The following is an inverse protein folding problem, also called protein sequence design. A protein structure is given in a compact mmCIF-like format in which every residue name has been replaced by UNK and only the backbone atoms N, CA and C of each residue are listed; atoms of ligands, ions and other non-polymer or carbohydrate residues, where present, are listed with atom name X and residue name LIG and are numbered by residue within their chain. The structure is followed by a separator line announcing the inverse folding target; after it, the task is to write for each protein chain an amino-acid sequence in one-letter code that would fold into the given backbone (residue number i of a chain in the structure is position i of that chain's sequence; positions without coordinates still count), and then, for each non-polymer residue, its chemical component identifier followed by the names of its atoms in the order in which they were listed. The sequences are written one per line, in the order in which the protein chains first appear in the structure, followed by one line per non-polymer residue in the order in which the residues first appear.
data_IF_178604684671
#
_entry.id   IF_178604684671
#
_cell.length_a   1.000
_cell.length_b   1.000
_cell.length_c   1.000
_cell.angle_alpha   90.00
_cell.angle_beta   90.00
_cell.angle_gamma   90.00
#
_symmetry.space_group_name_H-M   'P 1'
#
loop_
_entity.id
_entity.type
_entity.pdbx_description
1 polymer ?
#
# COMPACT_ATOMS: atom_id res chain seq x y z
N UNK A 1 -8.54 60.56 32.43
CA UNK A 1 -9.22 59.29 33.01
C UNK A 1 -9.15 58.56 32.04
N UNK A 2 -8.36 57.23 31.63
CA UNK A 2 -7.83 55.87 32.50
C UNK A 2 -9.22 54.99 31.15
N UNK A 3 -8.46 54.84 30.63
CA UNK A 3 -7.64 53.38 30.42
C UNK A 3 -8.83 52.19 30.00
N UNK A 4 -8.65 51.50 29.28
CA UNK A 4 -8.58 49.80 28.52
C UNK A 4 -8.36 49.27 27.51
N UNK A 5 -7.00 48.79 27.89
CA UNK A 5 -6.65 48.10 26.29
C UNK A 5 -7.35 46.76 26.67
N UNK A 6 -7.68 46.18 25.37
CA UNK A 6 -7.26 44.65 25.45
C UNK A 6 -6.74 44.26 24.05
N UNK A 7 -5.60 44.14 23.64
CA UNK A 7 -4.63 43.16 22.83
C UNK A 7 -5.00 41.94 22.03
N UNK A 8 -5.11 41.76 20.81
CA UNK A 8 -5.55 40.80 20.02
C UNK A 8 -4.64 40.57 18.67
N UNK A 9 -3.33 40.98 18.90
CA UNK A 9 -2.93 40.37 17.39
C UNK A 9 -3.03 38.86 17.07
N UNK A 10 -3.69 38.61 15.80
CA UNK A 10 -3.65 37.64 15.06
C UNK A 10 -2.77 38.14 14.37
N UNK A 11 -1.67 37.39 14.06
CA UNK A 11 -1.03 37.20 12.70
C UNK A 11 -1.27 36.14 12.40
N UNK A 12 -1.48 36.73 10.95
CA UNK A 12 -1.90 36.22 9.53
C UNK A 12 -0.56 35.15 9.31
N UNK A 13 -0.01 34.04 9.72
CA UNK A 13 1.37 33.86 9.41
C UNK A 13 0.51 32.84 8.03
N UNK A 14 0.13 32.93 7.07
CA UNK A 14 0.29 32.09 5.78
C UNK A 14 1.83 31.31 5.81
N UNK A 15 1.34 30.29 6.36
CA UNK A 15 1.96 29.20 6.70
C UNK A 15 1.57 28.26 5.30
N UNK A 16 2.37 28.90 4.44
CA UNK A 16 2.42 27.56 3.47
C UNK A 16 3.57 26.49 3.93
N UNK A 17 3.01 25.42 4.01
CA UNK A 17 3.96 24.14 4.19
C UNK A 17 3.71 23.61 3.05
N UNK A 18 4.79 23.82 2.44
CA UNK A 18 5.62 22.96 1.52
C UNK A 18 5.95 21.90 2.32
N UNK A 19 4.91 20.99 2.32
CA UNK A 19 5.90 19.40 2.55
C UNK A 19 6.44 19.12 1.73
N UNK A 20 7.70 19.11 2.22
CA UNK A 20 8.21 18.20 1.52
C UNK A 20 7.94 16.79 1.01
N UNK A 21 7.62 16.55 0.18
CA UNK A 21 6.71 15.00 -0.18
C UNK A 21 8.08 14.43 0.57
N UNK A 22 7.75 13.64 1.68
CA UNK A 22 8.44 12.61 1.87
C UNK A 22 8.39 11.47 1.34
N UNK A 23 9.42 11.33 0.04
CA UNK A 23 9.38 10.33 -0.72
C UNK A 23 9.54 9.22 0.22
N UNK A 24 8.26 8.35 0.07
CA UNK A 24 8.44 6.74 0.87
C UNK A 24 9.12 5.63 0.65
N UNK A 25 9.97 5.64 0.93
CA UNK A 25 11.23 4.56 0.34
C UNK A 25 10.55 3.06 0.82
N UNK A 26 10.33 2.12 -0.19
CA UNK A 26 9.86 0.92 -0.04
C UNK A 26 11.35 0.18 -0.55
N UNK A 27 11.29 -1.05 0.44
CA UNK A 27 12.74 -2.00 -0.07
C UNK A 27 11.81 -3.55 -0.44
N UNK A 28 12.28 -3.72 -1.81
CA UNK A 28 11.38 -5.20 -2.30
C UNK A 28 12.47 -6.14 -2.08
N UNK A 29 12.35 -7.41 -1.42
CA UNK A 29 13.27 -8.49 -1.32
C UNK A 29 13.01 -9.12 -2.16
N UNK A 30 14.06 -9.62 -3.45
CA UNK A 30 13.13 -11.05 -4.40
C UNK A 30 13.70 -12.50 -3.93
N UNK A 31 14.41 -12.06 -2.44
CA UNK A 31 15.05 -13.63 -2.09
C UNK A 31 13.81 -13.97 -0.79
N UNK A 32 13.24 -13.17 -0.49
CA UNK A 32 12.54 -13.64 1.03
C UNK A 32 10.84 -12.65 0.45
N UNK A 33 10.22 -11.88 -0.36
CA UNK A 33 8.79 -11.56 -1.23
C UNK A 33 8.44 -12.22 -2.40
N UNK A 34 7.39 -12.71 -2.05
CA UNK A 34 6.86 -13.42 -3.08
C UNK A 34 5.24 -12.87 -4.16
N UNK A 35 5.52 -11.25 -3.92
CA UNK A 35 4.74 -10.49 -4.46
C UNK A 35 4.10 -10.16 -3.30
N UNK A 36 3.02 -9.07 -3.07
CA UNK A 36 1.97 -8.86 -2.35
C UNK A 36 1.28 -7.49 -2.43
N UNK A 37 0.03 -7.24 -2.24
CA UNK A 37 -0.20 -6.25 -2.18
C UNK A 37 -0.11 -5.15 -0.35
N UNK A 38 -0.01 -4.09 -0.64
CA UNK A 38 0.00 -3.31 -0.22
C UNK A 38 -0.58 -2.10 0.47
N UNK A 39 -0.86 -1.63 1.34
CA UNK A 39 -1.24 -0.03 1.37
C UNK A 39 -0.81 0.84 0.07
N UNK A 40 -1.11 1.85 -0.42
CA UNK A 40 -0.71 2.93 -0.92
C UNK A 40 0.24 3.91 -0.02
N UNK A 41 0.91 4.43 -0.06
CA UNK A 41 2.21 5.51 0.99
C UNK A 41 1.28 6.80 0.55
N UNK A 42 1.19 7.79 1.74
CA UNK A 42 0.85 8.84 1.30
C UNK A 42 2.09 9.64 0.67
N UNK A 43 1.53 10.05 -0.56
CA UNK A 43 2.37 10.88 -1.52
C UNK A 43 2.42 10.28 -3.29
N UNK A 44 2.52 11.54 -3.91
CA UNK A 44 2.54 11.37 -5.11
C UNK A 44 3.51 10.33 -6.18
N UNK A 45 4.87 9.96 -4.96
CA UNK A 45 5.43 9.07 -6.15
C UNK A 45 6.49 8.43 -4.77
N UNK A 46 6.68 7.38 -5.35
CA UNK A 46 7.68 6.04 -4.46
C UNK A 46 8.84 5.71 -4.99
N UNK A 47 9.58 5.32 -3.98
CA UNK A 47 10.97 5.06 -4.14
C UNK A 47 11.38 3.61 -4.12
N UNK A 48 11.59 2.38 -5.01
CA UNK A 48 10.87 1.29 -4.97
C UNK A 48 12.74 0.90 -4.56
N UNK A 49 13.37 0.54 -3.80
CA UNK A 49 14.39 -0.43 -4.07
C UNK A 49 14.37 -1.65 -3.82
N UNK A 50 14.98 -2.21 -5.23
CA UNK A 50 14.79 -4.11 -5.29
C UNK A 50 16.12 -4.31 -4.87
N UNK A 51 15.97 -5.27 -4.19
CA UNK A 51 17.68 -5.84 -3.62
C UNK A 51 17.47 -7.56 -3.88
N UNK A 52 18.69 -8.19 -3.77
CA UNK A 52 19.10 -9.35 -3.80
C UNK A 52 18.52 -9.69 -5.72
N UNK A 53 19.15 -8.93 -6.79
CA UNK A 53 18.76 -9.32 -8.40
C UNK A 53 20.17 -9.86 -8.63
N UNK A 54 20.01 -11.36 -9.28
CA UNK A 54 21.19 -12.23 -9.91
C UNK A 54 21.92 -11.27 -10.74
N UNK A 55 22.91 -11.30 -10.49
CA UNK A 55 23.73 -9.52 -11.64
C UNK A 55 23.77 -10.38 -12.70
N UNK A 56 23.62 -11.79 -13.64
CA UNK A 56 24.04 -11.94 -14.56
C UNK A 56 22.67 -12.87 -15.23
N UNK A 57 21.71 -12.15 -14.36
CA UNK A 57 20.17 -12.93 -15.07
C UNK A 57 19.48 -10.95 -15.33
N UNK A 58 18.90 -11.43 -16.38
CA UNK A 58 17.89 -10.33 -17.15
C UNK A 58 16.24 -9.99 -16.57
N UNK A 59 16.31 -9.09 -16.13
CA UNK A 59 15.35 -7.94 -15.83
C UNK A 59 14.36 -7.47 -16.46
N UNK A 60 13.30 -7.96 -16.18
CA UNK A 60 12.13 -6.30 -17.35
C UNK A 60 11.09 -6.11 -15.70
N UNK A 61 11.01 -4.73 -15.90
CA UNK A 61 10.02 -4.38 -14.92
C UNK A 61 9.22 -3.32 -15.95
N UNK A 62 7.77 -3.94 -15.17
CA UNK A 62 6.89 -3.30 -15.86
C UNK A 62 5.37 -2.42 -14.83
N UNK A 63 5.38 -1.27 -15.25
CA UNK A 63 4.22 -0.48 -13.96
C UNK A 63 3.19 -0.15 -14.81
N UNK A 64 1.91 -0.71 -14.14
CA UNK A 64 0.77 -0.37 -14.55
C UNK A 64 -0.04 0.53 -13.89
N UNK A 65 -0.93 1.34 -13.92
CA UNK A 65 -1.77 2.37 -13.18
C UNK A 65 -3.26 1.17 -14.05
N UNK A 66 -4.04 1.74 -12.84
CA UNK A 66 -5.21 1.13 -12.81
C UNK A 66 -6.23 1.70 -11.83
N UNK A 67 -7.75 1.74 -12.53
CA UNK A 67 -8.44 2.17 -11.13
C UNK A 67 -8.91 1.27 -10.35
N UNK A 68 -8.97 0.78 -8.88
CA UNK A 68 -9.18 -0.23 -8.30
C UNK A 68 -10.70 -0.44 -8.98
N UNK A 69 -10.73 -2.09 -8.71
CA UNK A 69 -11.93 -2.61 -9.11
C UNK A 69 -12.83 -2.03 -8.01
N UNK A 70 -13.69 -1.48 -8.40
CA UNK A 70 -15.34 -1.22 -7.58
C UNK A 70 -15.62 -2.57 -7.71
N UNK A 71 -15.56 -3.26 -6.26
CA UNK A 71 -16.15 -4.67 -5.62
C UNK A 71 -17.52 -4.88 -6.37
N UNK A 72 -17.32 -5.53 -7.79
CA UNK A 72 -18.94 -5.69 -8.60
C UNK A 72 -19.56 -6.12 -7.16
N UNK A 73 -20.69 -5.50 -7.30
CA UNK A 73 -22.46 -6.59 -6.95
C UNK A 73 -22.00 -7.93 -6.84
N UNK A 74 -22.30 -8.23 -6.15
CA UNK A 74 -21.93 -10.01 -6.15
C UNK A 74 -22.83 -10.28 -7.47
N UNK A 75 -22.08 -11.36 -8.25
CA UNK A 75 -23.25 -11.35 -9.33
C UNK A 75 -24.56 -12.12 -8.98
N UNK A 76 -25.69 -11.99 -8.45
CA UNK A 76 -26.69 -12.53 -8.71
C UNK A 76 -26.30 -14.09 -8.93
N UNK A 77 -26.27 -15.06 -7.74
CA UNK A 77 -26.21 -16.37 -8.50
C UNK A 77 -27.23 -17.01 -8.89
N UNK A 78 -26.77 -16.91 -10.72
CA UNK A 78 -27.49 -17.53 -11.75
C UNK A 78 -27.36 -19.14 -11.95
N UNK A 79 -26.96 -19.64 -10.84
CA UNK A 79 -27.12 -21.14 -10.88
C UNK A 79 -28.34 -21.73 -10.82
N UNK A 80 -29.08 -21.03 -10.77
CA UNK A 80 -30.57 -21.05 -10.38
C UNK A 80 -31.47 -20.86 -10.95
N UNK A 81 -31.04 -19.87 -12.72
CA UNK A 81 -31.36 -19.07 -13.67
C UNK A 81 -31.20 -20.11 -14.57
N UNK A 82 -33.12 -20.91 -14.91
CA UNK A 82 -32.37 -21.52 -16.82
C UNK A 82 -31.80 -20.92 -17.74
N UNK A 83 -30.89 -21.50 -18.16
CA UNK A 83 -29.92 -21.03 -19.78
C UNK A 83 -29.55 -20.03 -20.32
N UNK A 84 -28.67 -20.03 -19.10
CA UNK A 84 -27.03 -19.00 -19.15
C UNK A 84 -26.11 -19.62 -20.23
N UNK A 85 -25.74 -19.14 -20.96
CA UNK A 85 -24.85 -19.98 -21.71
C UNK A 85 -23.46 -19.39 -21.19
N UNK A 86 -22.22 -20.57 -21.89
CA UNK A 86 -20.92 -19.95 -20.82
C UNK A 86 -20.09 -19.40 -22.14
N UNK A 87 -19.54 -18.21 -21.38
CA UNK A 87 -18.38 -17.85 -22.64
C UNK A 87 -17.08 -18.46 -22.01
N UNK A 88 -15.75 -18.97 -22.88
CA UNK A 88 -15.21 -19.76 -22.95
C UNK A 88 -14.02 -18.40 -22.58
N UNK A 89 -13.02 -18.96 -21.73
CA UNK A 89 -11.83 -18.33 -21.63
C UNK A 89 -10.64 -18.67 -22.90
N UNK A 90 -10.11 -18.06 -24.17
CA UNK A 90 -9.47 -18.14 -24.92
C UNK A 90 -8.03 -18.07 -24.64
N UNK A 91 -7.21 -19.04 -25.01
CA UNK A 91 -5.30 -19.13 -24.64
C UNK A 91 -4.84 -17.88 -25.71
N UNK A 92 -3.89 -17.33 -25.48
CA UNK A 92 -3.39 -16.65 -26.54
C UNK A 92 -1.69 -17.30 -26.20
N UNK A 93 -1.05 -17.91 -27.02
CA UNK A 93 0.08 -18.50 -26.86
C UNK A 93 1.58 -17.71 -27.09
N UNK A 94 2.68 -18.39 -26.63
CA UNK A 94 4.06 -17.99 -26.83
C UNK A 94 4.90 -18.40 -28.04
N UNK A 95 5.94 -17.32 -28.23
CA UNK A 95 6.55 -18.10 -29.84
C UNK A 95 8.27 -18.40 -28.86
N UNK A 96 8.61 -19.24 -29.32
CA UNK A 96 10.23 -19.44 -29.25
C UNK A 96 11.07 -18.32 -29.93
N UNK A 97 12.05 -18.91 -29.33
CA UNK A 97 13.68 -18.19 -30.18
C UNK A 97 15.29 -18.16 -29.34
N UNK A 98 16.09 -19.28 -30.12
CA UNK A 98 17.19 -19.17 -30.47
C UNK A 98 18.15 -17.88 -30.20
N UNK A 99 19.55 -18.07 -30.49
CA UNK A 99 20.74 -18.67 -29.72
C UNK A 99 21.69 -18.07 -29.74
N UNK A 100 22.82 -18.57 -29.06
CA UNK A 100 24.55 -18.06 -29.89
C UNK A 100 25.50 -17.05 -29.23
N UNK A 101 26.76 -17.97 -28.76
CA UNK A 101 27.87 -17.80 -28.05
C UNK A 101 28.50 -17.08 -28.37
N UNK A 102 29.46 -16.18 -27.41
CA UNK A 102 30.83 -16.48 -27.76
C UNK A 102 31.95 -16.19 -26.74
N UNK A 103 32.83 -16.94 -26.24
CA UNK A 103 34.26 -17.18 -25.48
C UNK A 103 35.06 -15.70 -25.90
N UNK A 104 35.82 -15.67 -24.31
CA UNK A 104 37.64 -15.19 -24.69
C UNK A 104 37.99 -15.39 -23.36
N UNK A 105 39.01 -15.81 -23.63
CA UNK A 105 39.86 -15.81 -22.69
C UNK A 105 41.34 -14.98 -22.98
N UNK A 106 41.91 -14.68 -22.19
CA UNK A 106 43.49 -13.97 -22.09
C UNK A 106 44.31 -13.72 -20.69
N UNK A 107 45.46 -13.98 -20.73
CA UNK A 107 45.72 -13.90 -19.63
C UNK A 107 47.30 -13.33 -19.58
N UNK A 108 48.32 -12.42 -18.84
CA UNK A 108 49.53 -12.56 -18.35
C UNK A 108 49.76 -10.54 -18.81
N UNK A 109 50.83 -9.95 -18.27
CA UNK A 109 51.73 -9.89 -17.41
C UNK A 109 52.11 -8.91 -16.34
N UNK A 110 52.71 -8.89 -15.56
CA UNK A 110 53.10 -7.66 -14.42
C UNK A 110 54.69 -7.02 -14.90
N UNK A 111 55.24 -6.06 -13.92
CA UNK A 111 56.34 -5.40 -13.92
C UNK A 111 57.33 -5.72 -13.17
N UNK A 112 58.50 -5.85 -13.79
CA UNK A 112 59.80 -6.20 -12.71
C UNK A 112 60.41 -4.51 -11.68
N UNK A 113 60.73 -4.85 -10.70
CA UNK A 113 61.65 -3.61 -9.97
C UNK A 113 62.92 -4.18 -10.01
N UNK A 114 63.42 -2.63 -10.46
CA UNK A 114 65.13 -2.94 -10.48
C UNK A 114 65.94 -1.64 -9.19
N UNK A 115 66.66 -2.13 -8.40
CA UNK A 115 67.21 -1.39 -7.14
C UNK A 115 68.87 -1.12 -7.44
N UNK A 116 69.00 0.05 -7.14
CA UNK A 116 69.88 0.28 -7.15
C UNK A 116 71.02 -0.03 -5.74
N UNK A 117 72.02 -0.68 -5.74
CA UNK A 117 73.11 -1.02 -4.75
C UNK A 117 73.69 0.32 -4.11
N UNK A 118 73.31 0.42 -2.49
CA UNK A 118 74.29 1.22 -2.04
C UNK A 118 75.14 0.62 -0.94
N UNK A 119 76.33 0.21 -1.08
CA UNK A 119 77.50 -0.75 -0.09
C UNK A 119 77.67 0.15 0.89
N UNK A 120 77.73 -0.29 2.19
CA UNK A 120 78.73 -0.02 3.38
C UNK A 120 78.44 -1.10 4.53
N UNK A 121 79.93 -1.28 4.56
CA UNK A 121 79.95 -2.59 5.40
C UNK A 121 80.63 -2.41 6.68
N UNK A 122 79.66 -3.07 7.40
CA UNK A 122 80.29 -3.23 9.07
C UNK A 122 79.54 -4.95 9.44
N UNK A 123 80.02 -5.68 10.07
CA UNK A 123 79.36 -7.10 10.42
C UNK A 123 78.44 -7.01 11.78
N UNK A 124 77.24 -6.70 10.80
CA UNK A 124 76.36 -6.14 11.60
C UNK A 124 74.81 -6.49 10.47
N UNK A 125 73.35 -7.38 10.83
CA UNK A 125 72.89 -7.37 10.03
C UNK A 125 71.78 -6.36 8.96
N UNK A 126 72.27 -6.21 7.94
CA UNK A 126 71.96 -5.54 7.15
C UNK A 126 70.36 -4.68 6.85
N UNK A 127 69.48 -4.24 8.09
CA UNK A 127 68.41 -3.76 7.74
C UNK A 127 67.40 -3.21 6.31
N UNK A 128 68.61 -2.77 5.39
CA UNK A 128 67.86 -2.50 4.29
C UNK A 128 67.56 -4.21 3.72
N UNK A 129 68.30 -5.35 3.79
CA UNK A 129 68.09 -6.68 3.21
C UNK A 129 66.67 -7.34 4.05
N UNK A 130 66.70 -6.63 5.33
CA UNK A 130 65.21 -7.28 6.11
C UNK A 130 64.01 -6.28 5.55
N UNK A 131 64.11 -5.37 5.60
CA UNK A 131 63.17 -4.08 4.82
C UNK A 131 62.41 -5.33 3.97
N UNK A 132 63.62 -5.22 2.94
CA UNK A 132 62.94 -5.68 1.31
C UNK A 132 62.97 -7.16 1.56
N UNK A 133 62.85 -8.01 2.60
CA UNK A 133 62.17 -9.26 2.78
C UNK A 133 60.99 -9.00 3.43
N UNK A 134 60.60 -8.10 3.94
CA UNK A 134 59.52 -7.96 4.86
C UNK A 134 58.41 -7.36 3.49
N UNK A 135 58.85 -5.67 2.79
CA UNK A 135 58.04 -5.51 1.49
C UNK A 135 57.61 -6.63 0.78
N UNK A 136 58.20 -7.45 0.27
CA UNK A 136 58.22 -8.72 -0.34
C UNK A 136 57.36 -9.65 0.37
N UNK A 137 57.46 -10.15 1.34
CA UNK A 137 56.44 -10.79 1.81
C UNK A 137 55.42 -10.58 2.53
N UNK A 138 55.46 -9.17 2.88
CA UNK A 138 54.05 -8.57 3.16
C UNK A 138 53.16 -7.83 1.81
N UNK A 139 54.00 -8.00 0.91
CA UNK A 139 53.29 -7.54 -0.13
C UNK A 139 52.73 -8.99 -1.19
N UNK A 140 53.02 -10.13 -1.16
CA UNK A 140 52.58 -11.30 -1.44
C UNK A 140 51.42 -11.52 -0.48
N UNK A 141 51.47 -11.18 0.53
CA UNK A 141 50.17 -11.81 1.78
C UNK A 141 49.43 -10.61 1.64
N UNK A 142 49.46 -9.35 1.02
CA UNK A 142 48.40 -9.10 0.95
C UNK A 142 47.57 -8.91 -0.19
N UNK A 143 48.29 -9.50 -1.00
CA UNK A 143 47.17 -9.88 -2.73
C UNK A 143 46.50 -11.27 -2.28
N UNK A 144 47.21 -11.54 -1.19
CA UNK A 144 46.64 -13.47 -1.20
C UNK A 144 45.17 -12.94 -0.06
N UNK A 145 45.23 -12.29 0.76
CA UNK A 145 44.42 -11.78 1.99
C UNK A 145 43.26 -10.97 1.04
N UNK A 146 43.65 -10.23 0.62
CA UNK A 146 42.87 -9.20 -0.51
C UNK A 146 41.73 -9.33 -0.93
N UNK A 147 42.48 -11.00 -2.00
CA UNK A 147 41.96 -11.90 -3.00
C UNK A 147 41.47 -12.55 -2.41
N UNK A 148 41.31 -13.56 -1.04
CA UNK A 148 40.68 -14.27 -0.53
C UNK A 148 39.10 -13.43 0.37
N UNK A 149 39.48 -12.16 0.94
CA UNK A 149 38.72 -11.50 1.31
C UNK A 149 37.52 -10.86 0.18
N UNK A 150 37.79 -10.24 -0.57
CA UNK A 150 37.06 -9.58 -2.04
C UNK A 150 36.63 -10.97 -3.07
N UNK A 151 37.28 -11.09 -3.41
CA UNK A 151 37.86 -11.88 -4.68
C UNK A 151 36.66 -12.71 -4.73
N UNK A 152 36.57 -14.09 -3.82
CA UNK A 152 36.08 -15.16 -3.47
C UNK A 152 34.53 -14.80 -3.05
N UNK A 153 34.03 -13.99 -2.18
CA UNK A 153 32.79 -13.21 -2.33
C UNK A 153 31.71 -12.83 -3.61
N UNK A 154 32.93 -11.97 -4.01
CA UNK A 154 32.45 -11.60 -5.72
C UNK A 154 31.97 -12.55 -6.69
N UNK A 155 32.85 -13.74 -6.81
CA UNK A 155 32.50 -15.07 -7.08
C UNK A 155 31.35 -15.79 -6.91
N UNK A 156 31.09 -15.87 -5.13
CA UNK A 156 29.99 -16.53 -5.31
C UNK A 156 28.43 -15.84 -5.25
N UNK A 157 29.01 -14.52 -5.60
CA UNK A 157 27.45 -13.67 -5.85
C UNK A 157 27.09 -13.70 -7.44
N UNK A 158 28.47 -13.93 -8.02
CA UNK A 158 27.95 -14.75 -9.34
C UNK A 158 27.45 -15.94 -9.43
N UNK A 159 28.49 -16.80 -8.76
CA UNK A 159 27.92 -18.15 -9.14
C UNK A 159 25.93 -18.51 -8.70
N UNK A 160 25.69 -17.66 -7.70
CA UNK A 160 24.28 -18.18 -7.12
C UNK A 160 23.66 -18.27 -8.25
N UNK A 161 22.57 -18.91 -7.72
CA UNK A 161 21.54 -19.71 -8.60
C UNK A 161 20.57 -19.18 -8.55
N UNK A 162 19.99 -18.54 -6.92
CA UNK A 162 19.00 -18.58 -6.50
C UNK A 162 19.18 -17.50 -5.70
N UNK A 163 18.43 -16.23 -5.76
CA UNK A 163 18.13 -15.16 -4.95
C UNK A 163 18.14 -15.71 -3.41
N UNK A 164 17.64 -16.44 -2.80
CA UNK A 164 17.65 -17.11 -1.28
C UNK A 164 19.22 -17.71 -1.14
N UNK A 165 20.09 -18.01 -2.16
CA UNK A 165 21.91 -17.77 -2.19
C UNK A 165 22.22 -17.32 -2.16
N UNK A 166 21.88 -16.11 -3.39
CA UNK A 166 22.35 -14.57 -3.05
C UNK A 166 22.84 -13.97 -2.28
N UNK A 167 21.10 -13.69 -1.26
CA UNK A 167 20.65 -12.70 -0.13
C UNK A 167 22.28 -13.20 0.96
N UNK A 168 22.56 -14.61 1.12
CA UNK A 168 23.18 -15.03 1.88
C UNK A 168 25.16 -14.22 1.58
N UNK A 169 25.46 -14.64 0.62
CA UNK A 169 26.38 -14.13 0.04
C UNK A 169 26.70 -12.71 -0.12
N UNK A 170 25.21 -11.62 -0.36
CA UNK A 170 25.16 -9.75 0.00
C UNK A 170 25.59 -9.89 1.07
N UNK A 171 24.95 -10.77 2.36
CA UNK A 171 24.89 -10.05 3.64
C UNK A 171 26.78 -10.16 4.28
N UNK A 172 27.23 -11.61 3.66
CA UNK A 172 28.84 -11.96 4.25
C UNK A 172 29.71 -10.82 3.08
N UNK A 173 29.25 -10.26 2.37
CA UNK A 173 30.46 -8.91 1.34
C UNK A 173 29.79 -7.77 2.22
N UNK A 174 28.74 -7.63 2.31
CA UNK A 174 28.19 -6.29 2.96
C UNK A 174 28.91 -6.32 4.20
N UNK A 175 29.03 -7.04 5.09
CA UNK A 175 30.04 -7.08 6.47
C UNK A 175 31.25 -7.34 5.84
N UNK A 176 31.86 -7.82 5.30
CA UNK A 176 32.96 -7.16 4.95
C UNK A 176 33.96 -5.82 4.68
N UNK A 177 32.84 -5.30 3.61
CA UNK A 177 33.07 -4.36 3.25
C UNK A 177 33.07 -3.41 4.33
N UNK A 178 31.92 -3.72 5.33
CA UNK A 178 32.06 -2.25 6.36
C UNK A 178 33.06 -2.96 7.59
N UNK A 179 33.53 -3.97 7.33
CA UNK A 179 34.75 -4.31 8.35
C UNK A 179 36.08 -3.81 7.69
N UNK A 180 36.12 -3.43 6.81
CA UNK A 180 37.21 -2.89 5.77
C UNK A 180 36.98 -1.49 6.01
N UNK A 181 35.63 -0.31 5.81
CA UNK A 181 35.82 0.36 5.80
C UNK A 181 36.14 1.50 7.22
N UNK A 182 35.40 0.40 8.47
CA UNK A 182 35.28 1.23 9.55
C UNK A 182 36.79 1.57 10.49
N UNK A 183 37.79 0.58 9.86
CA UNK A 183 39.52 0.77 9.98
C UNK A 183 39.99 2.04 9.69
N UNK A 184 41.07 2.65 10.68
CA UNK A 184 42.04 3.66 10.34
C UNK A 184 43.07 3.04 9.57
N UNK A 185 43.36 3.63 8.43
CA UNK A 185 44.10 3.59 7.45
C UNK A 185 45.58 3.55 8.19
N UNK A 186 46.35 2.25 7.92
CA UNK A 186 48.03 2.50 8.29
C UNK A 186 49.07 2.80 7.16
N UNK A 187 49.98 3.22 7.57
CA UNK A 187 51.45 3.23 6.34
C UNK A 187 52.02 1.91 5.66
N UNK A 188 51.77 1.29 5.13
CA UNK A 188 52.49 0.49 4.68
C UNK A 188 54.21 0.02 4.81
N UNK A 189 54.48 1.37 3.99
CA UNK A 189 56.52 1.94 5.18
C UNK A 189 56.21 1.43 6.24
N UNK A 190 55.10 2.45 6.94
CA UNK A 190 55.57 2.37 8.61
C UNK A 190 55.31 0.99 9.12
N UNK A 191 54.18 0.37 8.34
CA UNK A 191 54.38 -1.06 8.80
C UNK A 191 55.80 -2.44 8.77
N UNK A 192 56.12 -1.67 7.31
CA UNK A 192 57.52 -2.27 7.21
C UNK A 192 58.76 -2.35 8.13
N UNK A 193 58.67 -0.77 8.02
CA UNK A 193 60.10 -0.30 9.17
C UNK A 193 59.59 -0.90 10.95
N UNK A 194 58.30 -0.72 11.17
CA UNK A 194 57.82 -1.36 12.20
C UNK A 194 58.45 -2.85 12.63
N UNK A 195 58.08 -3.75 11.45
CA UNK A 195 58.52 -5.21 11.36
C UNK A 195 59.94 -5.33 11.12
N UNK A 196 60.67 -4.44 10.48
CA UNK A 196 61.97 -4.71 10.41
C UNK A 196 62.78 -4.51 11.96
N UNK A 197 62.44 -3.33 12.50
CA UNK A 197 62.99 -2.91 13.44
C UNK A 197 62.42 -4.01 14.42
N UNK A 198 61.52 -4.52 14.66
CA UNK A 198 61.42 -5.57 15.73
C UNK A 198 62.14 -7.06 15.37
N UNK A 199 62.42 -6.99 14.24
CA UNK A 199 63.21 -8.46 13.51
C UNK A 199 64.80 -8.36 14.37
N UNK A 200 65.00 -7.31 14.19
CA UNK A 200 66.37 -6.38 14.25
C UNK A 200 66.83 -6.34 16.05
N UNK A 201 65.56 -5.91 17.00
CA UNK A 201 65.51 -5.74 18.01
C UNK A 201 65.76 -7.47 18.93
N UNK A 202 65.19 -8.43 18.04
CA UNK A 202 65.15 -9.53 18.63
C UNK A 202 66.44 -10.49 18.69
N UNK A 203 67.35 -9.84 18.26
CA UNK A 203 68.85 -10.48 17.72
C UNK A 203 68.84 -11.86 17.04
N UNK A 204 68.02 -11.88 16.30
CA UNK A 204 67.93 -13.18 15.13
C UNK A 204 69.21 -13.61 14.86
N UNK A 205 69.92 -14.86 14.74
CA UNK A 205 70.49 -15.44 13.86
C UNK A 205 70.21 -15.57 12.49
N UNK A 206 70.95 -14.81 11.63
CA UNK A 206 70.04 -14.65 10.34
C UNK A 206 70.08 -16.23 9.83
N UNK A 207 70.25 -17.03 10.21
CA UNK A 207 69.81 -18.25 8.81
C UNK A 207 68.57 -18.56 8.50
N UNK A 208 67.45 -17.99 9.66
CA UNK A 208 66.11 -17.81 9.17
C UNK A 208 65.61 -16.98 8.83
N UNK A 209 66.02 -15.49 8.76
CA UNK A 209 65.26 -14.07 8.35
C UNK A 209 63.81 -14.29 8.31
N UNK A 210 63.18 -15.12 7.13
CA UNK A 210 61.98 -15.60 6.26
C UNK A 210 61.02 -16.02 7.39
N UNK A 211 61.18 -16.74 8.14
CA UNK A 211 60.18 -17.52 9.10
C UNK A 211 60.12 -16.51 10.31
N UNK A 212 61.36 -15.64 10.80
CA UNK A 212 60.65 -14.46 11.47
C UNK A 212 59.70 -13.38 10.92
N UNK A 213 60.14 -12.84 9.73
CA UNK A 213 58.78 -12.13 9.10
C UNK A 213 57.75 -12.72 9.16
N UNK A 214 57.61 -13.74 8.46
CA UNK A 214 56.18 -14.47 8.72
C UNK A 214 55.38 -14.53 10.04
N UNK A 215 56.24 -14.98 10.82
CA UNK A 215 55.34 -14.30 12.35
C UNK A 215 55.57 -13.32 12.59
N UNK A 216 56.25 -12.81 12.80
CA UNK A 216 55.75 -10.75 12.78
C UNK A 216 54.71 -10.35 11.87
N UNK A 217 54.22 -11.25 10.67
CA UNK A 217 53.45 -10.64 9.59
C UNK A 217 52.14 -11.07 10.48
N UNK A 218 52.05 -12.47 10.43
CA UNK A 218 50.69 -13.28 10.72
C UNK A 218 50.68 -12.98 12.21
N UNK A 219 51.17 -11.85 13.13
CA UNK A 219 51.03 -11.47 14.65
C UNK A 219 50.08 -10.14 14.18
N UNK A 220 50.28 -9.78 13.21
CA UNK A 220 49.95 -8.15 12.58
C UNK A 220 48.19 -8.33 12.73
N UNK A 221 47.77 -7.17 13.19
CA UNK A 221 46.34 -7.16 12.66
C UNK A 221 45.83 -6.96 11.14
N UNK A 222 45.74 -8.17 10.39
CA UNK A 222 45.88 -8.58 9.27
C UNK A 222 44.96 -7.26 8.32
N UNK A 223 44.10 -6.27 9.00
CA UNK A 223 43.38 -5.35 8.26
C UNK A 223 44.22 -3.98 8.01
N UNK A 224 45.23 -3.83 8.81
CA UNK A 224 45.46 -2.35 8.87
C UNK A 224 46.38 -2.26 7.93
N UNK A 225 47.09 -3.07 7.79
CA UNK A 225 48.36 -3.27 6.45
C UNK A 225 47.45 -3.13 4.96
N UNK A 226 46.22 -4.21 5.03
CA UNK A 226 45.48 -4.53 3.53
C UNK A 226 44.60 -3.17 3.67
N UNK A 227 44.41 -2.24 3.79
CA UNK A 227 43.24 -0.72 3.49
C UNK A 227 44.24 -0.18 2.78
N UNK A 228 45.97 -0.02 2.76
CA UNK A 228 46.66 0.52 1.97
C UNK A 228 47.61 0.40 0.56
N UNK A 229 47.05 -1.30 0.21
CA UNK A 229 47.41 -1.36 -0.72
C UNK A 229 46.34 -1.46 -1.92
N UNK A 230 46.92 -0.62 -3.28
CA UNK A 230 46.26 -0.39 -3.86
C UNK A 230 45.55 -1.52 -4.84
N UNK A 231 45.79 -2.60 -5.05
CA UNK A 231 45.34 -3.91 -5.23
C UNK A 231 44.08 -4.42 -3.94
N UNK A 232 43.90 -4.35 -3.32
CA UNK A 232 43.23 -3.92 -1.96
C UNK A 232 41.81 -3.50 -2.46
N UNK A 233 42.62 -1.82 -2.57
CA UNK A 233 41.55 -0.98 -3.15
C UNK A 233 40.69 -0.85 -4.26
N UNK A 234 41.25 -1.74 -5.50
CA UNK A 234 40.78 -1.74 -6.43
C UNK A 234 39.92 -3.53 -6.18
N UNK A 235 39.81 -4.58 -5.47
CA UNK A 235 39.41 -5.20 -5.25
C UNK A 235 38.14 -4.89 -4.56
N UNK A 236 38.47 -3.89 -3.36
CA UNK A 236 37.52 -3.41 -2.48
C UNK A 236 36.26 -2.48 -3.75
N UNK A 237 36.65 -1.85 -4.85
CA UNK A 237 35.85 -0.81 -5.36
C UNK A 237 35.35 -1.82 -6.34
N UNK A 238 35.84 -3.23 -7.17
CA UNK A 238 35.35 -4.47 -7.18
C UNK A 238 34.12 -5.00 -6.75
N UNK A 239 33.99 -5.13 -5.38
CA UNK A 239 33.19 -5.23 -4.50
C UNK A 239 31.57 -4.69 -4.04
N UNK A 240 32.32 -3.20 -3.95
CA UNK A 240 31.20 -2.41 -3.82
C UNK A 240 30.38 -2.29 -5.01
N UNK A 241 31.45 -2.21 -6.47
CA UNK A 241 30.26 -2.31 -7.91
C UNK A 241 29.01 -4.05 -8.37
N UNK A 242 29.93 -4.45 -7.43
CA UNK A 242 29.61 -6.20 -7.58
C UNK A 242 28.12 -5.89 -6.70
N UNK A 243 27.79 -5.40 -5.61
CA UNK A 243 27.37 -5.47 -4.42
C UNK A 243 26.07 -4.46 -5.23
N UNK A 244 26.53 -3.27 -5.90
CA UNK A 244 25.31 -2.17 -6.24
C UNK A 244 24.57 -2.97 -7.65
N UNK A 245 25.31 -4.08 -8.43
CA UNK A 245 24.65 -4.87 -9.48
C UNK A 245 23.92 -5.66 -9.57
N UNK A 246 23.69 -5.93 -7.72
CA UNK A 246 22.54 -6.75 -6.91
C UNK A 246 21.47 -5.91 -6.74
N UNK A 247 21.45 -4.55 -6.92
CA UNK A 247 20.41 -3.80 -6.63
C UNK A 247 19.52 -3.12 -7.59
N UNK A 248 18.38 -2.23 -7.65
CA UNK A 248 18.04 -1.41 -8.75
C UNK A 248 17.03 -0.41 -7.70
N UNK A 249 16.99 0.42 -8.39
CA UNK A 249 15.91 1.25 -8.31
C UNK A 249 14.87 1.59 -8.98
N UNK A 250 13.68 1.83 -8.75
CA UNK A 250 12.55 2.42 -9.38
C UNK A 250 11.40 2.88 -9.04
N UNK A 251 11.13 4.49 -9.51
CA UNK A 251 9.88 4.98 -8.73
C UNK A 251 8.90 4.63 -9.80
N UNK A 252 7.67 4.86 -9.18
CA UNK A 252 6.55 4.71 -9.15
C UNK A 252 6.08 6.07 -8.69
N UNK A 253 4.73 6.68 -9.70
CA UNK A 253 4.38 7.56 -9.51
C UNK A 253 2.96 7.49 -9.39
N UNK A 254 2.27 7.63 -8.56
CA UNK A 254 0.58 7.75 -8.36
C UNK A 254 -0.12 9.06 -8.82
N UNK A 255 -1.33 8.74 -9.52
CA UNK A 255 -2.05 9.31 -9.63
C UNK A 255 -3.33 9.69 -9.30
N UNK A 256 -4.09 10.43 -8.84
CA UNK A 256 -5.49 10.38 -8.08
C UNK A 256 -6.27 9.87 -8.61
N UNK A 257 -6.92 8.71 -7.53
CA UNK A 257 -7.97 7.38 -7.89
C UNK A 257 -7.17 6.49 -8.15
N UNK A 258 -6.20 6.53 -8.76
CA UNK A 258 -5.56 5.25 -9.40
C UNK A 258 -4.40 4.39 -8.18
N UNK A 259 -4.54 2.95 -8.11
CA UNK A 259 -3.92 1.99 -7.83
C UNK A 259 -2.86 1.90 -8.90
N UNK A 260 -1.88 1.36 -8.35
CA UNK A 260 -0.41 1.07 -9.29
C UNK A 260 0.07 -0.69 -8.58
N UNK A 261 0.48 -1.19 -9.85
CA UNK A 261 1.02 -2.49 -9.20
C UNK A 261 3.05 -2.18 -10.50
N UNK A 262 3.48 -2.83 -9.78
CA UNK A 262 5.24 -3.39 -10.39
C UNK A 262 4.85 -4.47 -10.24
N UNK A 263 5.27 -5.50 -11.63
CA UNK A 263 5.56 -6.40 -12.13
C UNK A 263 7.12 -6.69 -12.49
N UNK A 264 7.69 -7.25 -11.71
CA UNK A 264 9.23 -7.24 -11.65
C UNK A 264 9.56 -9.15 -12.13
N UNK A 265 9.84 -9.66 -13.58
CA UNK A 265 10.19 -10.45 -14.25
C UNK A 265 11.48 -10.98 -14.44
N UNK A 266 12.09 -12.03 -14.08
CA UNK A 266 13.78 -12.58 -14.19
C UNK A 266 13.35 -13.05 -15.28
N UNK A 267 14.60 -13.57 -16.56
CA UNK A 267 14.51 -15.04 -16.87
C UNK A 267 16.40 -15.48 -16.72
N UNK A 268 16.67 -16.40 -16.21
CA UNK A 268 17.89 -17.08 -15.72
C UNK A 268 18.05 -18.24 -15.95
N UNK A 269 18.75 -18.87 -16.76
CA UNK A 269 19.17 -20.09 -17.36
C UNK A 269 17.72 -21.01 -17.77
N UNK A 270 16.85 -20.07 -18.79
CA UNK A 270 15.63 -20.47 -18.97
C UNK A 270 14.26 -20.80 -17.76
N UNK A 271 15.00 -20.16 -16.74
CA UNK A 271 13.92 -20.71 -15.90
C UNK A 271 12.88 -19.05 -15.23
N UNK A 272 12.06 -18.55 -15.56
CA UNK A 272 11.27 -17.58 -15.89
C UNK A 272 10.46 -17.37 -14.57
N UNK A 273 10.49 -16.52 -13.64
CA UNK A 273 10.19 -16.16 -12.23
C UNK A 273 9.67 -14.60 -12.46
N UNK A 274 8.30 -14.49 -11.45
CA UNK A 274 7.72 -13.10 -12.11
C UNK A 274 7.02 -12.73 -10.49
N UNK A 275 7.26 -11.82 -9.80
CA UNK A 275 6.83 -10.94 -8.56
C UNK A 275 5.98 -9.86 -9.12
N UNK A 276 4.61 -9.85 -8.51
CA UNK A 276 3.42 -8.83 -8.61
C UNK A 276 3.63 -8.07 -7.38
N UNK A 277 3.77 -6.48 -7.21
CA UNK A 277 3.47 -5.90 -6.44
C UNK A 277 2.12 -5.36 -6.77
N UNK A 278 1.20 -4.61 -5.87
CA UNK A 278 0.32 -3.96 -5.89
C UNK A 278 0.12 -3.23 -4.51
N UNK A 279 -0.13 -1.89 -5.59
CA UNK A 279 -0.09 -0.27 -3.92
C UNK A 279 -1.59 -0.13 -4.82
N UNK A 280 -2.71 -0.60 -3.70
CA UNK A 280 -4.09 -0.50 -3.80
C UNK A 280 -4.85 0.91 -2.97
N UNK A 281 -4.94 1.93 -3.87
CA UNK A 281 -5.83 2.63 -3.46
C UNK A 281 -7.48 2.42 -2.63
N UNK A 282 -7.94 3.16 -1.74
CA UNK A 282 -9.08 2.60 -1.65
C UNK A 282 -9.68 3.32 -2.39
N UNK A 283 -10.75 2.35 -2.97
CA UNK A 283 -11.71 3.48 -4.00
C UNK A 283 -12.34 5.16 -3.87
N UNK A 284 -12.06 5.94 -5.14
CA UNK A 284 -12.07 7.10 -4.28
C UNK A 284 -13.50 7.36 -3.82
N UNK A 285 -14.77 6.47 -4.37
CA UNK A 285 -16.44 6.51 -3.97
C UNK A 285 -16.44 5.38 -2.99
N UNK A 286 -17.13 5.77 -1.79
CA UNK A 286 -17.33 4.70 -1.28
C UNK A 286 -19.43 4.92 -1.34
N UNK A 287 -19.85 3.82 -1.49
CA UNK A 287 -20.88 3.18 -1.54
C UNK A 287 -21.82 2.44 -0.30
N UNK A 288 -22.64 2.80 0.39
CA UNK A 288 -23.24 2.42 1.43
C UNK A 288 -24.49 1.59 1.41
N UNK A 289 -24.82 0.73 1.98
CA UNK A 289 -25.80 -0.09 1.86
C UNK A 289 -26.62 -0.27 2.87
N UNK A 290 -28.05 0.26 3.42
CA UNK A 290 -28.46 0.00 4.55
C UNK A 290 -29.73 0.19 4.37
N UNK A 291 -30.62 -0.88 5.84
CA UNK A 291 -31.59 -0.99 6.04
C UNK A 291 -32.17 -0.14 6.49
N UNK A 292 -33.34 0.59 6.40
CA UNK A 292 -33.43 1.85 7.38
C UNK A 292 -35.18 1.80 7.63
N UNK A 293 -35.46 2.89 8.93
CA UNK A 293 -36.72 2.74 9.48
C UNK A 293 -36.75 4.65 8.86
N UNK A 294 -37.73 4.80 8.11
CA UNK A 294 -38.01 5.76 7.66
C UNK A 294 -39.12 5.97 8.37
N UNK A 295 -39.30 7.62 8.63
CA UNK A 295 -39.92 8.75 9.87
C UNK A 295 -40.71 9.20 8.55
N UNK A 296 -41.87 9.20 7.57
CA UNK A 296 -42.47 9.77 7.04
C UNK A 296 -43.79 11.18 7.75
N UNK A 297 -43.95 12.26 7.76
CA UNK A 297 -45.09 13.40 8.10
C UNK A 297 -45.67 13.37 6.70
N UNK A 298 -46.76 12.92 7.07
CA UNK A 298 -48.10 13.67 6.55
C UNK A 298 -48.66 14.91 7.17
N UNK A 299 -48.72 15.54 5.56
CA UNK A 299 -48.77 17.33 5.44
C UNK A 299 -49.65 17.51 5.32
N UNK A 300 -50.59 16.42 4.73
CA UNK A 300 -52.81 16.81 4.86
C UNK A 300 -53.20 16.69 5.90
N UNK A 301 -53.99 18.11 6.04
CA UNK A 301 -54.67 18.02 7.37
C UNK A 301 -55.90 17.72 7.08
N UNK A 302 -56.27 16.77 5.42
CA UNK A 302 -57.61 16.37 5.18
C UNK A 302 -57.30 14.98 4.56
N UNK A 303 -56.75 14.33 5.89
CA UNK A 303 -57.00 12.50 5.77
C UNK A 303 -58.16 11.76 6.61
N UNK A 304 -59.13 11.75 5.41
CA UNK A 304 -60.25 11.39 6.01
C UNK A 304 -60.12 10.20 5.46
N UNK A 305 -60.49 8.57 6.32
CA UNK A 305 -60.54 7.50 6.46
C UNK A 305 -62.05 6.96 7.01
N UNK A 306 -62.32 5.29 5.79
CA UNK A 306 -63.40 4.80 6.84
C UNK A 306 -63.66 3.67 7.31
N UNK A 307 -63.83 3.85 8.38
CA UNK A 307 -63.73 2.69 9.06
C UNK A 307 -65.24 1.55 9.29
N UNK A 308 -65.11 0.37 8.71
CA UNK A 308 -66.36 -0.57 8.82
C UNK A 308 -67.10 -0.47 10.31
N UNK A 309 -68.49 0.21 10.05
CA UNK A 309 -69.10 0.34 11.54
C UNK A 309 -70.03 -0.80 11.64
N UNK A 310 -70.52 -1.59 10.64
CA UNK A 310 -71.50 -2.47 10.75
C UNK A 310 -71.24 -3.92 9.63
N UNK A 311 -70.46 -4.88 9.83
CA UNK A 311 -69.89 -5.72 8.68
C UNK A 311 -71.52 -6.62 8.63
N UNK A 312 -72.64 -6.45 9.20
CA UNK A 312 -73.90 -7.13 8.85
C UNK A 312 -75.18 -5.92 8.25
N UNK A 313 -74.63 -4.65 8.44
CA UNK A 313 -75.38 -3.64 7.38
C UNK A 313 -74.32 -3.08 6.34
N UNK A 314 -73.43 -3.16 6.12
CA UNK A 314 -72.18 -2.96 5.11
C UNK A 314 -72.20 -1.30 5.08
N UNK A 315 -72.22 -0.67 6.49
CA UNK A 315 -72.40 0.97 6.64
C UNK A 315 -70.49 1.59 7.09
N UNK A 316 -70.09 2.20 6.30
CA UNK A 316 -68.63 2.75 6.62
C UNK A 316 -69.31 3.84 7.22
N UNK A 317 -68.39 4.21 8.84
CA UNK A 317 -68.22 5.63 9.18
C UNK A 317 -66.88 6.20 8.95
N UNK A 318 -66.78 7.90 7.96
CA UNK A 318 -65.82 8.13 7.66
C UNK A 318 -65.46 9.25 9.12
N UNK A 319 -64.66 9.21 9.03
CA UNK A 319 -63.63 9.74 10.38
C UNK A 319 -62.51 10.74 9.72
N UNK A 320 -62.48 11.37 10.06
CA UNK A 320 -61.31 12.88 9.83
C UNK A 320 -60.65 12.78 10.96
N UNK A 321 -59.32 12.00 10.52
CA UNK A 321 -58.56 12.16 11.89
C UNK A 321 -57.24 12.99 11.29
N UNK A 322 -57.22 14.27 12.22
CA UNK A 322 -55.71 14.72 12.27
C UNK A 322 -54.71 13.56 13.12
N UNK A 323 -54.29 12.75 12.36
CA UNK A 323 -53.38 12.29 12.95
C UNK A 323 -52.00 12.63 12.31
N UNK A 324 -51.47 13.93 13.18
CA UNK A 324 -50.11 14.86 12.92
C UNK A 324 -49.16 13.43 13.33
N UNK A 325 -49.13 12.45 13.20
CA UNK A 325 -48.04 11.30 13.84
C UNK A 325 -46.94 10.84 12.51
N UNK A 326 -45.91 10.64 12.97
CA UNK A 326 -45.03 10.21 11.95
C UNK A 326 -45.48 8.48 11.64
N UNK A 327 -45.64 8.56 10.13
CA UNK A 327 -46.22 7.12 9.59
C UNK A 327 -44.16 6.63 9.61
N UNK A 328 -44.32 5.26 9.78
CA UNK A 328 -43.00 4.72 9.54
C UNK A 328 -43.02 3.39 8.36
N UNK A 329 -42.00 3.62 7.91
CA UNK A 329 -41.77 1.96 6.68
C UNK A 329 -40.15 1.43 6.63
N UNK A 330 -40.40 -0.04 6.25
CA UNK A 330 -38.84 -0.18 6.21
C UNK A 330 -38.42 0.43 4.54
N UNK A 331 -37.32 0.64 4.93
CA UNK A 331 -36.47 0.80 3.44
C UNK A 331 -35.19 0.31 3.03
N UNK A 332 -34.90 -0.43 1.98
CA UNK A 332 -33.24 -0.38 1.60
C UNK A 332 -33.14 0.69 1.07
N UNK A 333 -31.72 1.72 1.36
CA UNK A 333 -31.44 2.91 1.12
C UNK A 333 -29.95 2.71 0.44
N UNK A 334 -29.61 3.38 -0.84
CA UNK A 334 -28.15 3.32 -1.17
C UNK A 334 -27.24 4.30 -0.90
N UNK A 335 -26.43 4.73 -0.32
CA UNK A 335 -25.67 5.97 0.16
C UNK A 335 -24.22 6.39 -0.54
N UNK A 336 -24.19 7.50 -1.18
CA UNK A 336 -23.46 8.02 -1.99
C UNK A 336 -21.98 8.71 -0.98
N UNK A 337 -20.90 8.59 -0.90
CA UNK A 337 -20.20 9.29 0.20
C UNK A 337 -19.90 10.14 -0.28
N UNK A 338 -19.84 11.74 0.25
CA UNK A 338 -19.11 12.76 -0.68
C UNK A 338 -18.23 13.19 -0.46
N UNK A 339 -17.53 12.75 1.00
CA UNK A 339 -15.81 13.23 1.10
C UNK A 339 -15.70 11.33 1.85
N UNK A 340 -15.18 10.26 1.33
CA UNK A 340 -14.93 9.02 1.34
C UNK A 340 -13.60 9.01 2.69
N UNK A 341 -11.93 9.80 2.10
CA UNK A 341 -10.75 10.09 2.98
C UNK A 341 -11.31 10.16 4.43
N UNK A 342 -12.44 11.43 4.67
CA UNK A 342 -13.02 11.86 6.01
C UNK A 342 -14.25 10.23 6.56
N UNK A 343 -14.64 9.89 5.74
CA UNK A 343 -14.97 8.40 6.40
C UNK A 343 -14.42 7.46 6.89
N UNK A 344 -13.38 7.43 6.11
CA UNK A 344 -12.42 6.34 6.16
C UNK A 344 -11.59 6.47 7.79
N UNK A 345 -11.23 7.77 7.61
CA UNK A 345 -10.60 8.13 8.80
C UNK A 345 -11.37 7.90 10.29
N UNK A 346 -12.38 8.70 9.91
CA UNK A 346 -13.05 9.51 11.60
C UNK A 346 -14.56 8.57 11.59
N UNK A 347 -14.88 7.98 9.94
CA UNK A 347 -16.17 7.28 10.30
C UNK A 347 -17.29 8.19 10.06
N UNK A 348 -17.03 9.29 9.55
CA UNK A 348 -18.58 10.33 9.62
C UNK A 348 -18.25 11.05 8.42
N UNK A 349 -19.04 11.41 7.54
CA UNK A 349 -19.06 12.11 6.38
C UNK A 349 -20.41 12.41 6.15
N UNK A 350 -20.89 13.57 4.82
CA UNK A 350 -21.89 13.62 4.36
C UNK A 350 -21.86 12.87 3.08
N UNK A 351 -23.15 12.26 2.78
CA UNK A 351 -23.19 12.40 1.53
C UNK A 351 -25.50 12.41 0.86
N UNK A 352 -25.16 11.77 -0.57
CA UNK A 352 -26.98 11.62 -0.75
C UNK A 352 -27.10 10.28 -0.98
N UNK A 353 -28.18 9.99 -0.71
CA UNK A 353 -28.91 8.73 -0.57
C UNK A 353 -29.82 8.75 -1.68
N UNK A 354 -30.61 7.70 -1.78
CA UNK A 354 -31.48 7.09 -2.98
C UNK A 354 -32.11 5.85 -1.83
N UNK A 355 -33.22 4.96 -2.14
CA UNK A 355 -34.23 4.26 -1.71
C UNK A 355 -35.37 3.98 -2.42
N UNK A 356 -35.84 2.75 -1.92
CA UNK A 356 -37.26 2.13 -2.18
C UNK A 356 -37.67 1.71 -0.90
N UNK A 357 -39.01 1.62 -0.75
CA UNK A 357 -39.93 1.25 0.22
C UNK A 357 -39.92 -0.17 0.42
N UNK A 358 -39.70 -1.25 1.64
CA UNK A 358 -40.03 -2.66 1.47
C UNK A 358 -41.43 -2.96 2.14
N UNK A 359 -41.89 -1.72 2.34
CA UNK A 359 -43.15 -1.71 2.55
C UNK A 359 -44.48 -2.34 1.10
N UNK A 360 -45.01 -3.69 0.96
CA UNK A 360 -45.40 -4.12 -0.30
C UNK A 360 -46.88 -3.40 -0.19
N UNK A 361 -47.94 -2.75 0.83
CA UNK A 361 -49.07 -2.09 0.67
C UNK A 361 -48.49 -0.54 0.39
N UNK A 362 -47.27 0.15 0.63
CA UNK A 362 -46.83 1.24 0.55
C UNK A 362 -45.67 1.25 0.23
N UNK A 363 -45.64 1.59 -1.34
CA UNK A 363 -44.55 1.06 -2.52
C UNK A 363 -44.29 2.45 -2.57
N UNK A 364 -42.86 3.10 -2.32
CA UNK A 364 -42.45 4.36 -2.71
C UNK A 364 -40.64 4.52 -3.27
N UNK A 365 -40.46 5.25 -3.36
CA UNK A 365 -38.93 6.19 -3.69
C UNK A 365 -38.93 6.75 -2.64
N UNK A 366 -37.44 7.05 -1.88
CA UNK A 366 -36.68 8.29 -1.00
C UNK A 366 -35.59 8.77 -2.04
N UNK A 367 -35.70 10.16 -1.74
CA UNK A 367 -34.09 10.65 -2.19
C UNK A 367 -33.87 11.72 -0.86
N UNK A 368 -32.28 11.49 -0.78
CA UNK A 368 -32.00 12.90 0.22
C UNK A 368 -30.72 13.01 0.79
N UNK A 369 -30.45 14.01 1.67
CA UNK A 369 -29.39 14.17 2.31
C UNK A 369 -28.96 13.43 3.68
N UNK A 370 -27.86 12.90 3.58
CA UNK A 370 -27.62 11.74 4.57
C UNK A 370 -25.92 12.19 5.30
N UNK A 371 -26.55 12.06 6.54
CA UNK A 371 -24.98 11.84 6.90
C UNK A 371 -24.89 11.08 8.33
N UNK A 372 -23.56 10.58 7.91
CA UNK A 372 -22.86 9.13 8.45
C UNK A 372 -22.38 9.03 9.79
N UNK A 373 -22.70 8.23 10.63
CA UNK A 373 -21.68 8.19 12.31
C UNK A 373 -21.00 6.80 12.60
N UNK A 374 -19.84 7.04 12.49
CA UNK A 374 -19.82 5.53 13.42
C UNK A 374 -19.43 4.55 12.44
N UNK A 375 -19.81 4.84 10.86
CA UNK A 375 -19.76 3.77 9.81
C UNK A 375 -20.68 3.05 10.01
N UNK A 376 -21.33 2.95 11.15
CA UNK A 376 -22.47 1.91 10.84
C UNK A 376 -23.97 2.31 10.74
N UNK A 377 -23.85 3.73 11.43
CA UNK A 377 -25.23 4.77 11.30
C UNK A 377 -25.30 5.88 10.28
N UNK A 378 -26.64 5.53 9.64
CA UNK A 378 -26.77 6.48 8.55
C UNK A 378 -28.17 7.47 9.17
N UNK A 379 -28.29 8.78 9.11
CA UNK A 379 -29.02 9.81 9.48
C UNK A 379 -29.54 10.36 8.12
N UNK A 380 -30.91 10.47 7.70
CA UNK A 380 -31.20 10.61 6.14
C UNK A 380 -32.28 11.83 6.05
N UNK A 381 -32.46 12.78 5.37
CA UNK A 381 -33.35 14.02 5.55
C UNK A 381 -33.53 13.62 4.05
N UNK A 382 -34.93 13.86 3.62
CA UNK A 382 -35.46 14.26 2.07
C UNK A 382 -37.13 14.33 1.92
N UNK A 383 -36.86 13.96 0.79
CA UNK A 383 -38.54 13.67 -0.31
C UNK A 383 -38.50 12.33 0.07
N UNK A 384 -39.65 11.27 -0.05
CA UNK A 384 -40.30 10.45 -0.07
C UNK A 384 -41.63 10.64 -0.88
N UNK A 385 -41.22 10.01 -1.80
CA UNK A 385 -43.04 9.86 -2.79
C UNK A 385 -43.38 8.63 -2.83
N UNK A 386 -44.52 7.98 -1.74
CA UNK A 386 -45.10 6.74 -1.23
C UNK A 386 -46.54 6.80 -1.91
N UNK A 387 -47.12 5.51 -2.05
CA UNK A 387 -48.17 5.59 -2.67
C UNK A 387 -49.32 5.42 -1.52
N UNK A 388 -50.27 6.22 -1.53
CA UNK A 388 -51.38 6.17 -0.20
C UNK A 388 -52.81 6.25 -0.51
N UNK A 389 -53.78 5.39 -0.03
CA UNK A 389 -55.23 5.87 -0.01
C UNK A 389 -55.56 6.56 -0.11
N UNK A 390 -56.50 7.26 -0.99
CA UNK A 390 -56.97 8.45 -0.52
C UNK A 390 -58.28 8.06 -0.93
N UNK A 391 -59.30 8.59 -0.09
CA UNK A 391 -60.90 8.41 -0.81
C UNK A 391 -61.47 9.20 -1.78
N UNK A 392 -62.01 8.53 -2.40
CA UNK A 392 -62.81 9.02 -4.08
C UNK A 392 -64.35 9.93 -3.35
N UNK A 393 -64.01 10.86 -3.17
CA UNK A 393 -64.94 12.27 -3.13
C UNK A 393 -64.95 12.97 -2.48
N UNK A 394 -65.71 14.20 -1.93
CA UNK A 394 -65.93 15.36 -1.21
C UNK A 394 -66.90 14.58 0.18
N UNK A 395 -66.29 14.46 1.07
CA UNK A 395 -66.70 13.87 2.42
C UNK A 395 -66.57 15.41 3.23
N UNK A 396 -67.87 15.90 4.08
CA UNK A 396 -68.35 16.30 5.27
C UNK A 396 -67.74 16.16 6.71
N UNK A 397 -66.75 16.91 7.13
CA UNK A 397 -65.99 16.58 8.67
C UNK A 397 -67.05 16.40 9.43
N UNK A 398 -67.80 15.84 10.32
CA UNK A 398 -68.00 15.66 11.85
C UNK A 398 -67.40 16.24 12.50
N UNK A 399 -67.91 17.62 13.03
CA UNK A 399 -67.28 17.95 14.41
C UNK A 399 -67.74 17.10 15.93
N UNK A 400 -66.74 16.97 16.21
CA UNK A 400 -66.41 16.16 17.51
C UNK A 400 -67.17 16.77 18.64
N UNK A 401 -67.64 17.73 18.54
CA UNK A 401 -68.82 19.14 19.51
C UNK A 401 -70.27 18.40 19.24
N UNK A 402 -70.93 17.85 18.21
CA UNK A 402 -72.19 17.30 17.72
C UNK A 402 -71.97 16.17 18.96
N UNK A 403 -73.05 16.94 20.18
CA UNK A 403 -73.36 15.08 20.78
C UNK A 403 -74.47 14.51 20.16
N UNK A 404 -73.52 13.21 19.73
CA UNK A 404 -74.81 12.05 18.96
C UNK A 404 -76.12 12.15 19.49
N UNK A 405 -76.86 13.45 18.79
CA UNK A 405 -78.57 13.18 18.45
C UNK A 405 -79.20 12.41 17.78
N UNK A 406 -80.26 11.45 18.13
CA UNK A 406 -80.46 10.47 17.53
C UNK A 406 -81.29 10.92 16.17
N UNK A 407 -81.18 12.49 16.03
CA UNK A 407 -81.81 13.21 14.83
C UNK A 407 -80.42 13.61 13.52
N UNK A 408 -79.32 13.21 13.15
CA UNK A 408 -78.45 13.32 12.15
C UNK A 408 -77.67 11.72 12.13
N UNK A 409 -78.38 11.58 10.48
CA UNK A 409 -78.01 10.36 10.07
C UNK A 409 -76.35 10.31 9.58
N UNK A 410 -75.74 9.39 10.52
CA UNK A 410 -74.38 9.06 9.27
C UNK A 410 -74.60 9.19 7.56
N UNK A 411 -73.57 10.28 7.63
CA UNK A 411 -73.71 9.57 5.76
C UNK A 411 -72.71 8.67 5.29
N UNK A 412 -74.04 7.55 5.33
CA UNK A 412 -74.06 6.25 4.73
C UNK A 412 -74.24 6.78 3.17
N UNK A 413 -73.23 6.42 3.14
CA UNK A 413 -72.71 5.49 1.27
C UNK A 413 -73.42 4.48 1.19
N UNK A 414 -73.91 4.03 -0.15
CA UNK A 414 -75.07 2.97 -0.11
C UNK A 414 -73.90 2.02 -0.22
N UNK A 415 -74.49 0.80 0.36
CA UNK A 415 -73.79 -0.28 0.87
C UNK A 415 -73.78 -0.92 0.00
N UNK A 416 -73.37 -0.49 -1.90
CA UNK A 416 -72.22 -1.66 -2.71
C UNK A 416 -71.37 -1.03 -3.12
N UNK A 417 -70.48 -0.26 -2.40
CA UNK A 417 -69.18 -0.18 -2.50
C UNK A 417 -68.40 -0.77 -2.19
N UNK A 418 -67.39 -1.66 -2.76
CA UNK A 418 -65.77 -2.08 -2.24
C UNK A 418 -64.99 -1.29 -1.99
N UNK A 419 -64.15 -2.08 -0.69
CA UNK A 419 -63.07 -0.76 -0.43
C UNK A 419 -62.17 -0.17 -1.15
N UNK A 420 -61.84 -1.31 -2.27
CA UNK A 420 -61.15 -0.55 -3.44
C UNK A 420 -61.84 0.24 -4.64
N UNK A 421 -63.38 0.55 -4.22
CA UNK A 421 -64.04 1.43 -5.09
C UNK A 421 -64.30 2.91 -4.10
N UNK A 422 -63.88 2.56 -2.65
CA UNK A 422 -64.25 4.02 -2.13
C UNK A 422 -62.92 4.58 -2.13
N UNK A 423 -61.75 3.96 -2.28
CA UNK A 423 -59.78 4.49 -2.26
C UNK A 423 -59.87 4.58 -3.87
N UNK A 424 -58.89 5.47 -4.04
CA UNK A 424 -57.86 5.62 -5.26
C UNK A 424 -56.70 5.67 -4.68
N UNK A 425 -55.52 4.96 -4.98
CA UNK A 425 -54.01 5.01 -5.05
C UNK A 425 -53.57 6.31 -5.93
N UNK A 426 -52.91 7.12 -4.96
CA UNK A 426 -52.27 7.97 -5.40
C UNK A 426 -50.85 7.89 -4.81
N UNK A 427 -49.94 8.65 -5.41
CA UNK A 427 -48.32 8.88 -4.83
C UNK A 427 -48.07 10.24 -4.58
N UNK A 428 -47.89 10.46 -3.31
CA UNK A 428 -48.20 11.73 -2.86
C UNK A 428 -46.40 11.86 -2.02
N UNK A 429 -45.99 13.40 -2.59
CA UNK A 429 -44.71 13.72 -1.96
C UNK A 429 -44.97 14.08 -0.32
N UNK A 430 -43.69 13.62 0.13
CA UNK A 430 -43.61 13.51 2.04
C UNK A 430 -42.10 14.01 2.30
N UNK A 431 -41.95 14.87 3.08
CA UNK A 431 -40.61 14.39 3.59
C UNK A 431 -40.64 13.23 4.62
N UNK A 432 -39.30 13.33 4.53
CA UNK A 432 -39.07 12.09 5.36
C UNK A 432 -38.40 12.21 6.29
N UNK A 433 -37.27 11.59 7.80
CA UNK A 433 -36.16 11.32 8.32
C UNK A 433 -35.86 9.91 8.22
N UNK A 434 -35.02 9.39 7.82
CA UNK A 434 -34.59 8.23 8.11
C UNK A 434 -33.70 7.77 8.84
N UNK A 435 -33.50 6.25 9.87
CA UNK A 435 -32.20 6.26 10.79
C UNK A 435 -32.06 4.55 10.01
N UNK A 436 -30.85 4.08 9.32
CA UNK A 436 -30.43 3.06 8.44
C UNK A 436 -28.98 3.03 9.04
N UNK A 437 -28.83 1.41 9.36
CA UNK A 437 -27.63 0.43 10.10
C UNK A 437 -27.05 0.20 8.72
N UNK A 438 -25.69 0.24 8.49
CA UNK A 438 -24.92 -0.10 7.30
C UNK A 438 -24.78 -1.59 8.04
N UNK A 439 -24.71 -2.55 6.92
CA UNK A 439 -24.16 -3.94 7.26
C UNK A 439 -22.92 -4.10 6.57
N UNK A 440 -21.53 -4.78 7.19
CA UNK A 440 -20.82 -5.49 6.65
C UNK A 440 -20.86 -6.37 5.59
#
# INVERSE_FOLDING_TARGET
MKTKKILTGLCLLNGITISTLANSQVSIDLANDDGKTLAKPSGSAITVTIKNKLPTAHYSQYIKHYYPEIAGLPKPDLSNVPGAPAFGADKVGTPDGNEDKDKYAGQSDGPVFSVSEEKSAEEGVDIGLIRLVVADYLSRHIRTECSALFSQRTSNIYAADSEKNLSSEVDKLNATLQSYDARVPGNFDSVVYSIADRIVESSVDTGNIVSEVKKEVEALDPYNWLTNSSECSDLFNQAVTTLESTQSQVTINFYDGKSASLEIARNYNGNAKSWLYRWEEEPPTVWLYNLSYVFIRDFDNNAYYTESFNTEEETFLIRKYSDSGFEYMPAAMFTYVFEPDEYRINGNSWGASAGISLDPDKPGILGGISYIVGQNVTVTAGVAITQQDVLKGEYKAYSKSAEFTDDMPPQTIDSALSADQLVKDTYKGSWFLAIGFTFE
#
